data_IF_372758589882
#
_entry.id   IF_372758589882
#
_cell.length_a   1.000
_cell.length_b   1.000
_cell.length_c   1.000
_cell.angle_alpha   90.00
_cell.angle_beta   90.00
_cell.angle_gamma   90.00
#
_symmetry.space_group_name_H-M   'P 1'
#
loop_
_entity.id
_entity.type
_entity.pdbx_description
1 polymer ?
#
# COMPACT_ATOMS: atom_id res chain seq x y z
N UNK A 1 -13.96 -14.91 3.83
CA UNK A 1 -13.93 -14.07 2.47
C UNK A 1 -12.91 -13.09 2.90
N UNK A 2 -12.03 -13.28 2.39
CA UNK A 2 -10.87 -12.08 2.94
C UNK A 2 -10.65 -11.40 1.69
N UNK A 3 -11.55 -10.38 1.53
CA UNK A 3 -10.82 -9.26 0.36
C UNK A 3 -9.69 -8.67 0.56
N UNK A 4 -8.48 -8.68 0.20
CA UNK A 4 -7.57 -7.39 0.49
C UNK A 4 -7.81 -6.84 -0.30
N UNK A 5 -7.92 -5.92 -0.27
CA UNK A 5 -7.95 -4.69 -0.88
C UNK A 5 -6.61 -3.79 -1.75
N UNK A 6 -6.28 -4.18 -2.88
CA UNK A 6 -5.06 -3.46 -3.53
C UNK A 6 -5.31 -2.40 -4.11
N UNK A 7 -4.69 -0.98 -3.98
CA UNK A 7 -5.51 0.57 -4.85
C UNK A 7 -4.54 0.49 -5.23
N UNK A 8 -4.15 1.20 -6.24
CA UNK A 8 -3.19 1.75 -7.05
C UNK A 8 -3.62 3.55 -6.49
N UNK A 9 -2.11 4.19 -6.18
CA UNK A 9 -2.45 5.28 -5.64
C UNK A 9 -2.05 6.69 -6.62
N UNK A 10 -3.28 7.36 -7.06
CA UNK A 10 -2.65 8.33 -8.21
C UNK A 10 -1.79 9.58 -7.71
N UNK A 11 -0.74 8.49 -6.85
CA UNK A 11 0.95 9.44 -6.68
C UNK A 11 2.03 8.57 -7.45
N UNK A 12 2.80 9.72 -7.47
CA UNK A 12 4.39 8.79 -7.70
C UNK A 12 5.73 9.30 -6.87
N UNK A 13 6.09 7.91 -6.73
CA UNK A 13 7.37 8.19 -5.81
C UNK A 13 8.26 9.19 -6.30
N UNK A 14 9.19 9.56 -5.71
CA UNK A 14 10.36 10.80 -5.82
C UNK A 14 11.44 10.25 -7.07
N UNK A 15 11.25 9.12 -7.55
CA UNK A 15 11.75 8.70 -8.93
C UNK A 15 11.05 7.75 -9.24
N UNK A 16 9.58 8.33 -9.21
CA UNK A 16 9.34 7.82 -10.68
C UNK A 16 8.32 6.39 -10.14
N UNK A 17 8.72 5.73 -9.14
CA UNK A 17 7.74 4.61 -8.53
C UNK A 17 6.43 4.61 -8.48
N UNK A 18 6.00 3.58 -9.04
CA UNK A 18 4.29 3.35 -9.01
C UNK A 18 4.18 3.51 -7.13
N UNK A 19 3.23 3.84 -6.60
CA UNK A 19 2.64 3.38 -5.17
C UNK A 19 0.95 2.80 -5.09
N UNK A 20 1.31 1.42 -3.98
CA UNK A 20 0.36 0.96 -3.94
C UNK A 20 -0.28 0.93 -2.48
N UNK A 21 -1.63 1.00 -2.33
CA UNK A 21 -2.19 0.85 -0.52
C UNK A 21 -2.97 -0.37 -0.67
N UNK A 22 -2.11 -1.00 0.42
CA UNK A 22 -2.40 -2.68 0.41
C UNK A 22 -3.46 -2.37 1.83
N UNK A 23 -4.79 -2.91 1.56
CA UNK A 23 -5.49 -3.24 3.02
C UNK A 23 -5.35 -4.48 2.96
N UNK A 24 -5.12 -5.32 4.50
CA UNK A 24 -5.91 -6.41 4.95
C UNK A 24 -6.62 -5.78 6.28
N UNK A 25 -7.44 -6.39 6.04
CA UNK A 25 -8.99 -6.45 6.42
C UNK A 25 -8.79 -7.31 7.60
N UNK A 26 -8.64 -8.06 7.24
CA UNK A 26 -8.42 -9.80 8.36
C UNK A 26 -7.48 -9.10 9.54
N UNK A 27 -6.38 -8.30 9.25
CA UNK A 27 -4.83 -8.46 9.94
C UNK A 27 -5.62 -6.20 10.85
N UNK A 28 -6.53 -6.04 9.87
CA UNK A 28 -6.74 -4.42 10.09
C UNK A 28 -5.53 -3.47 9.97
N UNK A 29 -4.53 -3.84 9.05
CA UNK A 29 -3.53 -3.10 8.79
C UNK A 29 -3.74 -2.67 7.20
N UNK A 30 -2.93 -1.43 7.41
CA UNK A 30 -2.19 -0.51 6.01
C UNK A 30 -1.14 -1.21 5.70
N UNK A 31 -0.65 -1.41 4.52
CA UNK A 31 0.89 -1.14 3.89
C UNK A 31 0.88 -0.48 2.36
N UNK A 32 2.32 0.38 2.45
CA UNK A 32 2.30 1.19 1.40
C UNK A 32 3.51 0.24 0.71
N UNK A 33 3.15 -0.86 -0.59
CA UNK A 33 3.68 -0.99 -1.28
C UNK A 33 3.93 0.29 -2.57
N UNK A 34 5.60 0.07 -2.41
CA UNK A 34 6.00 1.23 -3.58
C UNK A 34 7.17 -0.15 -4.95
N UNK A 35 7.06 0.29 -6.02
CA UNK A 35 7.39 -0.59 -7.12
C UNK A 35 7.99 0.42 -8.08
N UNK A 36 9.62 0.14 -8.07
CA UNK A 36 10.70 0.66 -8.94
C UNK A 36 10.41 0.14 -10.49
N UNK A 37 9.80 0.79 -11.26
CA UNK A 37 9.84 0.45 -12.63
C UNK A 37 10.60 -0.08 -13.60
N UNK A 38 12.00 0.26 -12.81
CA UNK A 38 13.20 0.36 -13.75
C UNK A 38 13.84 -0.94 -13.64
N UNK A 39 13.76 -1.32 -12.55
CA UNK A 39 14.25 -2.53 -11.71
C UNK A 39 13.28 -3.89 -11.18
N UNK A 40 11.98 -3.61 -11.15
CA UNK A 40 11.45 -4.63 -10.75
C UNK A 40 11.15 -4.75 -9.23
N UNK A 41 12.26 -3.91 -8.43
CA UNK A 41 12.50 -3.80 -7.21
C UNK A 41 11.03 -3.51 -6.30
N UNK A 42 10.68 -4.25 -5.51
CA UNK A 42 9.40 -4.13 -4.45
C UNK A 42 10.04 -3.54 -3.30
N UNK A 43 9.54 -2.41 -2.48
CA UNK A 43 9.69 -2.10 -1.67
C UNK A 43 8.42 -1.77 -0.95
N UNK A 44 8.43 -2.80 0.64
CA UNK A 44 6.93 -2.38 1.23
C UNK A 44 7.13 -1.40 2.78
N UNK A 45 6.65 -0.19 2.52
CA UNK A 45 7.02 0.64 3.49
C UNK A 45 5.90 0.84 4.48
N UNK A 46 6.24 0.82 5.42
CA UNK A 46 5.63 1.25 6.77
C UNK A 46 4.10 0.34 6.82
N UNK A 47 4.27 -0.43 8.26
CA UNK A 47 2.60 -1.28 8.47
C UNK A 47 1.95 -0.43 9.31
N UNK A 48 0.81 0.18 9.09
CA UNK A 48 0.02 0.98 10.02
C UNK A 48 -1.29 0.25 10.43
N UNK A 49 -1.34 0.63 11.59
CA UNK A 49 -2.78 0.05 12.21
C UNK A 49 -3.76 1.07 11.71
N UNK A 50 -4.66 0.38 11.05
CA UNK A 50 -5.95 1.24 10.51
C UNK A 50 -7.07 1.26 11.98
N UNK A 51 -6.67 2.25 12.47
CA UNK A 51 -7.13 3.25 13.66
C UNK A 51 -8.90 3.53 13.13
N UNK A 52 -9.65 2.92 13.21
CA UNK A 52 -10.82 3.22 12.49
C UNK A 52 -12.41 4.53 12.94
N UNK A 53 -10.86 5.20 13.42
CA UNK A 53 -11.60 6.76 14.19
C UNK A 53 -11.84 7.63 13.26
N UNK A 54 -12.89 7.24 12.08
CA UNK A 54 -13.47 7.69 10.50
C UNK A 54 -15.20 7.74 10.98
N UNK A 55 -15.58 8.76 11.12
CA UNK A 55 -17.08 8.89 11.40
C UNK A 55 -17.57 10.43 11.73
#
# INVERSE_FOLDING_TARGET
>A
MSCDSVVKLDATGPQGQELFLVVDFSTKKASVLIVDPRNGNLQVTDVQPIDQRAG
#
